data_IF_114825930027
#
_entry.id   IF_114825930027
#
_cell.length_a   1.000
_cell.length_b   1.000
_cell.length_c   1.000
_cell.angle_alpha   90.00
_cell.angle_beta   90.00
_cell.angle_gamma   90.00
#
_symmetry.space_group_name_H-M   'P 1'
#
loop_
_entity.id
_entity.type
_entity.pdbx_description
1 polymer ?
#
# COMPACT_ATOMS: atom_id res chain seq x y z
N UNK A 1 -5.40 -64.51 31.06
CA UNK A 1 -5.13 -62.62 31.56
C UNK A 1 -4.22 -62.06 30.31
N UNK A 2 -4.56 -61.76 29.06
CA UNK A 2 -3.78 -61.34 28.09
C UNK A 2 -3.83 -59.67 27.90
N UNK A 3 -2.82 -59.45 28.21
CA UNK A 3 -2.50 -57.28 28.28
C UNK A 3 -2.25 -56.94 27.28
N UNK A 4 -3.10 -56.24 26.92
CA UNK A 4 -3.40 -55.38 25.68
C UNK A 4 -2.21 -54.56 25.59
N UNK A 5 -1.33 -54.53 24.81
CA UNK A 5 -0.39 -54.04 24.23
C UNK A 5 -0.92 -52.65 23.96
N UNK A 6 -0.47 -51.14 24.65
CA UNK A 6 -0.95 -50.29 24.33
C UNK A 6 -0.58 -49.68 23.12
N UNK A 7 -0.92 -49.66 21.54
CA UNK A 7 0.43 -49.03 20.48
C UNK A 7 0.61 -47.78 20.47
N UNK A 8 1.93 -47.21 20.49
CA UNK A 8 2.47 -45.76 20.49
C UNK A 8 1.59 -44.93 19.65
N UNK A 9 0.92 -44.01 20.59
CA UNK A 9 0.13 -42.58 19.71
C UNK A 9 1.37 -42.08 18.68
N UNK A 10 1.01 -42.42 17.76
CA UNK A 10 1.62 -41.72 16.55
C UNK A 10 1.95 -40.35 16.69
N UNK A 11 3.09 -39.39 17.26
CA UNK A 11 2.71 -38.36 17.04
C UNK A 11 2.63 -37.67 15.58
N UNK A 12 1.67 -36.40 15.18
CA UNK A 12 1.58 -36.13 14.18
C UNK A 12 2.65 -35.33 13.80
N UNK A 13 3.30 -35.26 12.68
CA UNK A 13 4.28 -34.29 12.92
C UNK A 13 4.15 -32.89 12.53
N UNK A 14 4.53 -32.39 12.80
CA UNK A 14 4.56 -30.37 12.75
C UNK A 14 3.55 -30.42 11.31
N UNK A 15 2.79 -29.79 11.20
CA UNK A 15 2.00 -29.66 9.39
C UNK A 15 3.25 -28.39 9.08
N UNK A 16 3.70 -28.92 7.91
CA UNK A 16 4.61 -28.39 7.27
C UNK A 16 4.26 -26.85 7.07
N UNK A 17 4.84 -25.59 7.19
CA UNK A 17 4.74 -24.16 7.31
C UNK A 17 4.15 -23.77 5.58
N UNK A 18 3.44 -23.44 5.16
CA UNK A 18 2.63 -22.79 3.97
C UNK A 18 3.75 -22.34 3.43
N UNK A 19 3.91 -22.64 2.26
CA UNK A 19 4.71 -21.65 1.03
C UNK A 19 4.74 -20.28 0.86
N UNK A 20 5.70 -19.80 0.92
CA UNK A 20 5.87 -18.52 1.26
C UNK A 20 5.84 -17.62 -0.45
N UNK A 21 4.94 -16.40 -0.46
CA UNK A 21 5.09 -16.04 -1.52
C UNK A 21 5.74 -14.13 -1.07
N UNK A 22 6.17 -13.81 -2.30
CA UNK A 22 6.42 -12.17 -2.46
C UNK A 22 5.63 -11.49 -3.23
N UNK A 23 5.29 -10.15 -2.47
CA UNK A 23 4.26 -9.18 -3.75
C UNK A 23 5.40 -7.82 -3.26
N UNK A 24 5.36 -7.56 -3.96
CA UNK A 24 5.68 -6.11 -4.73
C UNK A 24 4.80 -4.65 -5.01
N UNK A 25 4.72 -3.91 -5.04
CA UNK A 25 3.55 -2.41 -5.15
C UNK A 25 4.84 -1.23 -4.58
N UNK A 26 4.38 -0.36 -5.62
CA UNK A 26 5.00 0.89 -5.38
C UNK A 26 3.96 1.67 -5.66
N UNK A 27 3.98 3.08 -5.01
CA UNK A 27 3.17 3.95 -5.24
C UNK A 27 3.65 5.43 -4.70
N UNK A 28 3.37 6.69 -4.71
CA UNK A 28 3.78 7.84 -4.26
C UNK A 28 2.86 8.81 -3.87
N UNK A 29 3.65 9.43 -3.04
CA UNK A 29 2.60 10.49 -2.39
C UNK A 29 3.08 12.26 -3.15
N UNK A 30 2.25 12.60 -3.84
CA UNK A 30 2.12 13.77 -4.93
C UNK A 30 2.12 14.84 -3.76
N UNK A 31 3.04 15.85 -3.96
CA UNK A 31 2.57 16.80 -3.35
C UNK A 31 2.80 18.45 -4.45
N UNK A 32 2.30 19.35 -3.65
CA UNK A 32 2.20 20.70 -4.54
C UNK A 32 2.26 21.76 -3.43
N UNK A 33 3.24 23.11 -4.05
CA UNK A 33 3.42 24.47 -3.00
C UNK A 33 1.84 25.43 -3.55
N UNK A 34 1.47 25.72 -2.57
CA UNK A 34 0.52 26.65 -2.89
C UNK A 34 0.32 27.74 -1.88
N UNK A 35 0.61 29.23 -1.81
CA UNK A 35 0.83 29.89 -1.24
C UNK A 35 1.50 30.10 0.63
N UNK A 36 2.71 29.40 -0.14
CA UNK A 36 3.77 28.93 1.03
C UNK A 36 3.81 27.82 2.06
N UNK A 37 2.43 27.15 1.56
CA UNK A 37 1.65 25.72 2.33
C UNK A 37 1.90 24.27 1.10
N UNK A 38 2.38 23.50 1.96
CA UNK A 38 2.60 21.90 0.95
C UNK A 38 0.92 21.58 1.18
N UNK A 39 0.32 21.03 -0.10
CA UNK A 39 -0.72 19.98 -0.05
C UNK A 39 -0.15 18.92 -0.82
N UNK A 40 -0.95 17.73 -0.29
CA UNK A 40 -0.38 16.14 -1.19
C UNK A 40 -1.67 15.50 -1.10
N UNK A 41 -1.48 14.38 -2.09
CA UNK A 41 -2.76 13.83 -2.93
C UNK A 41 -2.71 12.15 -1.43
N UNK A 42 -4.13 12.02 -1.44
CA UNK A 42 -4.60 10.80 -0.98
C UNK A 42 -6.04 10.54 -1.68
N UNK A 43 -6.23 9.09 -1.84
CA UNK A 43 -6.81 8.48 -2.73
C UNK A 43 -8.10 7.68 -2.23
N UNK A 44 -9.17 7.01 -1.99
CA UNK A 44 -10.04 6.72 -1.24
C UNK A 44 -10.78 5.43 -1.96
N UNK A 45 -10.86 4.45 -0.95
CA UNK A 45 -12.35 3.72 -1.00
C UNK A 45 -13.22 3.52 -0.30
N UNK A 46 -14.66 3.36 -0.51
CA UNK A 46 -15.04 3.18 0.72
C UNK A 46 -15.31 1.68 1.18
N UNK A 47 -15.07 1.61 2.87
CA UNK A 47 -15.14 0.60 3.78
C UNK A 47 -16.56 -0.59 2.89
N UNK A 48 -16.37 -1.61 3.04
CA UNK A 48 -17.75 -2.09 2.25
C UNK A 48 -18.84 -2.38 3.43
N UNK A 49 -18.58 -2.27 4.72
CA UNK A 49 -19.30 -3.05 5.47
C UNK A 49 -19.59 -0.96 6.27
N UNK A 50 -18.84 -0.02 6.69
CA UNK A 50 -19.03 1.13 7.52
C UNK A 50 -19.46 2.20 6.48
N UNK A 51 -19.04 2.03 5.27
CA UNK A 51 -19.37 3.19 4.16
C UNK A 51 -18.05 4.28 4.06
N UNK A 52 -17.48 4.10 5.31
CA UNK A 52 -16.55 5.15 5.93
C UNK A 52 -15.64 5.42 4.31
N UNK A 53 -15.36 6.52 4.13
CA UNK A 53 -14.14 6.69 2.90
C UNK A 53 -11.93 6.15 3.75
N UNK A 54 -11.81 4.91 3.17
CA UNK A 54 -10.44 4.77 3.93
C UNK A 54 -9.22 5.68 2.96
N UNK A 55 -8.65 6.17 3.27
CA UNK A 55 -7.70 7.25 2.53
C UNK A 55 -6.45 6.65 2.95
N UNK A 56 -5.82 6.46 1.71
CA UNK A 56 -4.17 5.95 1.35
C UNK A 56 -3.38 6.88 0.31
N UNK A 57 -2.31 6.10 0.52
CA UNK A 57 -1.29 6.87 -0.59
C UNK A 57 -1.75 6.11 -1.48
N UNK A 58 -1.61 6.61 -3.07
CA UNK A 58 -1.72 5.70 -4.33
C UNK A 58 -0.59 4.54 -4.13
N UNK A 59 -1.21 3.70 -4.80
CA UNK A 59 -0.29 2.66 -4.84
C UNK A 59 -0.87 1.60 -5.40
N UNK A 60 0.20 0.66 -6.16
CA UNK A 60 -0.53 -0.80 -6.61
C UNK A 60 0.90 -1.80 -7.09
N UNK A 61 0.25 -3.00 -7.62
CA UNK A 61 1.28 -3.87 -8.15
C UNK A 61 1.84 -3.60 -9.12
N UNK A 62 3.45 -3.88 -9.17
CA UNK A 62 4.08 -4.21 -10.02
C UNK A 62 3.79 -5.22 -10.94
N UNK A 63 4.29 -4.25 -12.38
CA UNK A 63 4.10 -5.52 -13.09
C UNK A 63 5.00 -6.31 -14.16
N UNK A 64 5.04 -7.41 -14.66
CA UNK A 64 6.00 -8.14 -14.96
C UNK A 64 6.95 -7.30 -15.84
N UNK A 65 8.53 -7.34 -15.47
CA UNK A 65 9.25 -6.46 -15.66
C UNK A 65 9.30 -4.59 -15.53
N UNK A 66 8.33 -4.21 -14.96
CA UNK A 66 8.30 -2.89 -14.58
C UNK A 66 9.42 -2.57 -12.87
N UNK A 67 9.55 -1.85 -12.91
CA UNK A 67 10.76 -1.15 -11.99
C UNK A 67 9.51 -0.97 -10.75
N UNK A 68 9.92 -0.21 -9.60
CA UNK A 68 9.39 0.47 -9.06
C UNK A 68 8.90 1.99 -8.84
N UNK A 69 9.83 2.63 -9.79
CA UNK A 69 9.98 3.85 -9.97
C UNK A 69 8.21 4.10 -11.30
N UNK A 70 8.42 3.17 -12.71
CA UNK A 70 7.82 3.31 -13.45
C UNK A 70 6.18 2.44 -13.27
N UNK A 71 6.06 1.81 -12.12
CA UNK A 71 5.12 1.45 -11.21
C UNK A 71 4.29 2.32 -10.63
N UNK A 72 5.07 3.05 -9.72
CA UNK A 72 4.81 4.36 -8.66
C UNK A 72 4.09 5.28 -9.40
N UNK A 73 4.44 5.59 -10.71
CA UNK A 73 4.26 6.48 -11.62
C UNK A 73 3.06 6.23 -12.19
N UNK A 74 2.88 5.18 -13.03
CA UNK A 74 1.77 4.54 -13.19
C UNK A 74 0.30 4.59 -12.80
N UNK A 75 0.70 4.08 -11.07
CA UNK A 75 -0.15 3.68 -10.21
C UNK A 75 -0.66 4.93 -9.68
N UNK A 76 0.32 6.18 -9.95
CA UNK A 76 -0.60 7.92 -9.37
C UNK A 76 -1.43 7.90 -10.60
N UNK A 77 -1.21 8.18 -11.61
CA UNK A 77 -1.56 8.22 -12.72
C UNK A 77 -3.39 7.38 -12.92
N UNK A 78 -3.51 6.15 -12.74
CA UNK A 78 -4.77 5.37 -12.56
C UNK A 78 -5.31 5.82 -11.74
N UNK A 79 -4.68 5.93 -10.60
CA UNK A 79 -5.35 6.21 -9.30
C UNK A 79 -6.10 7.43 -9.17
N UNK A 80 -5.33 8.82 -9.28
CA UNK A 80 -5.29 10.41 -8.96
C UNK A 80 -5.81 10.79 -10.15
N UNK A 81 -5.42 10.28 -11.56
CA UNK A 81 -5.50 11.57 -13.04
C UNK A 81 -4.40 12.20 -12.98
N UNK A 82 -3.17 12.44 -12.03
CA UNK A 82 -2.14 13.25 -12.04
C UNK A 82 -0.68 12.83 -12.73
N UNK A 83 -0.12 13.94 -13.06
CA UNK A 83 1.05 13.69 -14.22
C UNK A 83 2.34 13.81 -12.64
N UNK A 84 3.26 12.91 -12.55
CA UNK A 84 3.90 13.18 -11.33
C UNK A 84 5.53 13.00 -11.23
N UNK A 85 6.39 13.28 -11.23
CA UNK A 85 7.51 13.49 -11.21
C UNK A 85 8.29 13.07 -9.88
N UNK A 86 9.27 11.51 -9.87
CA UNK A 86 9.87 11.34 -8.76
C UNK A 86 11.03 12.31 -8.28
N UNK A 87 11.26 12.60 -6.87
CA UNK A 87 12.17 13.51 -6.63
C UNK A 87 13.08 12.10 -5.48
N UNK A 88 12.29 11.44 -4.73
CA UNK A 88 13.37 10.32 -3.82
C UNK A 88 12.46 9.51 -3.80
N UNK A 89 13.05 8.81 -3.25
CA UNK A 89 12.13 7.04 -2.60
C UNK A 89 12.07 7.97 -0.79
N UNK A 90 10.02 7.80 -0.59
CA UNK A 90 9.78 8.08 1.00
C UNK A 90 10.45 6.56 1.55
N UNK A 91 10.01 5.86 1.17
CA UNK A 91 10.01 5.00 2.21
C UNK A 91 9.45 3.37 1.79
N UNK A 92 9.41 2.91 3.08
CA UNK A 92 9.12 1.07 2.27
C UNK A 92 8.32 0.96 3.38
N UNK A 93 6.92 0.15 3.04
CA UNK A 93 6.45 -0.30 4.00
C UNK A 93 6.25 -2.32 3.86
N UNK A 94 6.35 -3.05 4.50
CA UNK A 94 6.50 -4.08 4.78
C UNK A 94 5.76 -4.92 5.63
N UNK A 95 4.81 -6.31 5.47
CA UNK A 95 3.80 -7.10 6.05
C UNK A 95 3.70 -8.03 5.54
N UNK A 96 2.94 -8.60 6.82
CA UNK A 96 2.92 -10.19 6.08
C UNK A 96 1.34 -10.74 6.67
N UNK A 97 0.98 -11.56 5.66
CA UNK A 97 0.07 -11.87 5.60
C UNK A 97 -0.61 -13.41 5.47
N UNK A 98 -1.42 -14.25 5.24
CA UNK A 98 -2.01 -15.54 4.38
C UNK A 98 -2.96 -15.38 3.91
N UNK A 99 -3.14 -15.74 2.86
CA UNK A 99 -4.37 -16.25 1.98
C UNK A 99 -4.18 -17.43 1.15
N UNK A 100 -5.11 -17.77 0.89
CA UNK A 100 -5.76 -19.22 0.24
C UNK A 100 -5.69 -19.01 -1.14
N UNK A 101 -5.25 -19.82 -1.87
CA UNK A 101 -4.72 -19.83 -3.65
C UNK A 101 -6.03 -20.29 -3.86
N UNK A 102 -6.39 -20.71 -5.60
CA UNK A 102 -7.29 -20.71 -6.02
C UNK A 102 -7.48 -22.49 -5.68
N UNK A 103 -6.95 -23.66 -5.48
CA UNK A 103 -7.32 -24.12 -4.56
C UNK A 103 -7.44 -24.42 -3.24
N UNK A 104 -7.95 -23.45 -2.84
CA UNK A 104 -8.36 -22.93 -1.10
C UNK A 104 -6.61 -23.58 -0.36
N UNK A 105 -5.45 -23.65 -0.38
CA UNK A 105 -4.54 -24.17 -0.15
C UNK A 105 -3.93 -22.92 1.00
N UNK A 106 -3.35 -22.64 1.95
CA UNK A 106 -2.76 -21.75 2.73
C UNK A 106 -1.58 -21.13 2.03
N UNK A 107 -1.30 -19.90 2.01
CA UNK A 107 -0.02 -19.31 1.30
C UNK A 107 0.34 -18.28 2.57
N UNK A 108 1.77 -17.72 2.75
CA UNK A 108 2.39 -17.32 3.62
C UNK A 108 2.68 -15.93 2.55
N UNK A 109 2.56 -14.73 2.75
CA UNK A 109 2.77 -13.88 1.75
C UNK A 109 3.80 -12.42 2.48
N UNK A 110 4.58 -11.99 1.82
CA UNK A 110 5.31 -10.98 2.67
C UNK A 110 5.21 -9.89 1.60
N UNK A 111 4.77 -8.47 1.65
CA UNK A 111 4.77 -7.75 0.83
C UNK A 111 5.31 -6.59 1.17
N UNK A 112 6.15 -5.99 -0.08
CA UNK A 112 6.78 -4.48 0.20
C UNK A 112 6.12 -3.49 -0.75
N UNK A 113 5.77 -2.52 -0.27
CA UNK A 113 4.76 -1.67 -0.87
C UNK A 113 6.26 0.07 -0.55
N UNK A 114 6.68 0.43 -2.03
CA UNK A 114 7.32 1.40 -2.05
C UNK A 114 7.37 2.46 -2.27
N UNK A 115 7.69 4.03 -1.39
CA UNK A 115 6.63 5.08 -1.76
C UNK A 115 8.07 5.90 -1.89
N UNK A 116 7.22 6.84 -3.07
CA UNK A 116 8.33 7.72 -3.34
C UNK A 116 7.42 9.29 -3.16
N UNK A 117 8.36 10.00 -2.78
CA UNK A 117 7.76 11.55 -3.09
C UNK A 117 7.84 12.31 -4.36
N UNK A 118 6.91 12.69 -4.88
CA UNK A 118 6.43 13.03 -6.25
C UNK A 118 6.30 14.48 -6.47
N UNK A 119 6.34 15.20 -7.21
CA UNK A 119 6.41 16.21 -7.81
C UNK A 119 4.83 16.60 -8.20
N UNK A 120 4.07 17.41 -8.47
CA UNK A 120 3.01 17.48 -9.02
C UNK A 120 2.85 17.70 -10.75
N UNK A 121 2.84 17.70 -11.47
CA UNK A 121 3.19 18.46 -12.80
C UNK A 121 1.87 18.55 -13.69
N UNK A 122 0.87 18.47 -13.19
CA UNK A 122 -0.32 18.91 -13.67
C UNK A 122 -1.51 17.13 -13.75
N UNK A 123 -2.16 17.42 -14.60
CA UNK A 123 -3.20 16.54 -14.89
C UNK A 123 -4.45 16.91 -14.06
N UNK A 124 -5.47 16.05 -13.96
CA UNK A 124 -7.25 16.21 -12.83
C UNK A 124 -7.50 14.90 -12.95
N UNK A 125 -8.08 15.10 -11.49
CA UNK A 125 -8.47 13.67 -10.51
C UNK A 125 -9.62 13.11 -11.20
N UNK A 126 -10.33 13.95 -12.33
CA UNK A 126 -11.47 13.33 -13.18
C UNK A 126 -11.31 12.07 -14.44
N UNK A 127 -9.71 12.40 -14.63
CA UNK A 127 -9.20 11.62 -15.58
C UNK A 127 -8.69 10.49 -14.91
N UNK A 128 -8.44 10.17 -13.49
CA UNK A 128 -8.30 8.77 -13.00
C UNK A 128 -9.39 7.56 -13.37
N UNK A 129 -9.04 6.33 -13.33
CA UNK A 129 -10.09 4.58 -13.18
C UNK A 129 -10.58 4.87 -12.20
N UNK A 130 -11.55 4.11 -12.42
CA UNK A 130 -13.12 4.05 -11.48
C UNK A 130 -12.50 3.39 -10.35
N UNK A 131 -11.63 2.98 -10.03
CA UNK A 131 -11.11 1.77 -8.85
C UNK A 131 -10.87 2.97 -7.56
N UNK A 132 -10.77 3.93 -7.63
CA UNK A 132 -11.26 4.69 -6.47
C UNK A 132 -12.19 5.81 -6.08
N UNK A 133 -12.90 5.44 -5.21
CA UNK A 133 -14.42 6.22 -4.90
C UNK A 133 -13.96 8.15 -4.94
N UNK A 134 -12.91 8.31 -4.03
CA UNK A 134 -12.15 9.80 -3.91
C UNK A 134 -11.02 9.81 -3.96
N UNK A 135 -10.78 11.16 -4.46
CA UNK A 135 -9.25 11.92 -4.16
C UNK A 135 -9.41 13.33 -4.04
N UNK A 136 -8.37 13.23 -3.40
CA UNK A 136 -8.58 14.66 -2.91
C UNK A 136 -6.82 15.29 -2.67
N UNK A 137 -6.67 16.83 -2.81
CA UNK A 137 -5.39 17.68 -2.22
C UNK A 137 -5.92 17.64 -0.66
N UNK A 138 -5.33 17.19 0.39
CA UNK A 138 -4.80 17.78 1.85
C UNK A 138 -3.85 18.41 2.12
N UNK A 139 -4.14 19.40 2.85
CA UNK A 139 -2.86 19.69 3.82
C UNK A 139 -2.15 18.82 4.70
N UNK A 140 -0.73 19.06 4.27
CA UNK A 140 0.29 17.93 5.18
C UNK A 140 -0.58 17.37 6.23
N UNK A 141 -0.20 18.47 7.20
CA UNK A 141 -0.81 18.28 8.63
C UNK A 141 -2.46 17.44 8.84
N UNK A 142 -3.28 17.58 7.81
CA UNK A 142 -4.32 16.98 7.79
C UNK A 142 -4.01 15.78 7.07
N UNK A 143 -3.20 15.81 6.18
CA UNK A 143 -3.20 14.39 5.55
C UNK A 143 -2.57 13.13 6.68
N UNK A 144 -1.97 13.59 7.07
CA UNK A 144 -1.22 12.98 8.57
C UNK A 144 -2.17 12.49 9.64
N UNK A 145 -3.53 12.77 9.66
CA UNK A 145 -4.41 12.74 10.66
C UNK A 145 -5.34 11.68 9.92
N UNK A 146 -5.86 12.08 8.62
CA UNK A 146 -6.63 11.15 7.98
C UNK A 146 -5.96 9.87 7.26
N UNK A 147 -4.71 10.02 6.55
CA UNK A 147 -4.19 8.43 6.33
C UNK A 147 -4.45 7.67 7.02
N UNK A 148 -4.92 6.57 7.26
CA UNK A 148 -5.94 5.51 7.56
C UNK A 148 -5.21 4.48 8.06
N UNK A 149 -3.78 4.38 8.14
CA UNK A 149 -2.58 3.13 8.53
C UNK A 149 -1.96 4.20 8.99
N UNK A 150 -1.36 3.42 9.97
CA UNK A 150 -0.45 4.38 10.81
C UNK A 150 1.20 4.48 10.30
N UNK A 151 1.57 3.56 9.38
CA UNK A 151 3.00 3.48 8.50
C UNK A 151 2.72 4.30 7.59
N UNK A 152 1.27 4.85 6.88
CA UNK A 152 1.17 5.78 5.77
C UNK A 152 1.57 6.97 6.36
N UNK A 153 0.81 7.35 7.81
CA UNK A 153 0.93 8.73 8.53
C UNK A 153 2.34 8.74 8.99
N UNK A 154 3.19 7.67 9.15
CA UNK A 154 4.70 8.07 9.52
C UNK A 154 5.20 8.70 8.24
N UNK A 155 5.01 8.12 7.22
CA UNK A 155 5.60 8.30 5.77
C UNK A 155 5.15 9.95 5.44
N UNK A 156 3.53 10.18 5.60
CA UNK A 156 3.46 11.73 5.50
C UNK A 156 4.08 12.46 6.57
N UNK A 157 4.82 12.17 7.63
CA UNK A 157 5.37 12.82 8.43
C UNK A 157 6.76 13.15 7.92
N UNK A 158 6.90 11.73 7.40
CA UNK A 158 8.45 12.08 6.65
C UNK A 158 8.74 13.29 5.16
N UNK A 159 7.80 12.94 4.55
CA UNK A 159 7.60 13.97 4.06
C UNK A 159 7.50 15.59 4.25
N UNK A 160 6.69 15.60 5.47
CA UNK A 160 7.14 16.70 5.85
C UNK A 160 8.33 17.46 6.20
N UNK A 161 8.57 16.54 6.76
CA UNK A 161 10.20 17.08 7.51
C UNK A 161 10.99 17.00 6.33
N UNK A 162 10.80 16.62 5.26
CA UNK A 162 11.60 16.64 3.74
C UNK A 162 11.64 17.76 3.37
N UNK A 163 9.84 18.19 3.18
CA UNK A 163 9.86 19.32 2.34
C UNK A 163 9.52 20.76 3.71
N UNK A 164 10.20 20.66 4.65
CA UNK A 164 10.07 22.05 5.65
C UNK A 164 10.68 22.97 5.30
N UNK A 165 11.92 22.32 3.95
CA UNK A 165 13.84 23.25 3.86
C UNK A 165 12.93 24.31 3.20
#
# INVERSE_FOLDING_TARGET
MARRVDSPRRLKAPAARPPLEREFSAGGLVYRRRRGAVAVVLAARRHPESGALVWTIPKGHLEPGESSKAAAMREVREETGLEAEIEQQLGDITYWFARRDAEGRARRVWKRVRFFLMRSRGGRFRDRDREMDAVRWFWLDEAERVAAFASERQLVGRARRLLAG
#
